data_IF_476040913455
#
_entry.id   IF_476040913455
#
_cell.length_a   1.000
_cell.length_b   1.000
_cell.length_c   1.000
_cell.angle_alpha   90.00
_cell.angle_beta   90.00
_cell.angle_gamma   90.00
#
_symmetry.space_group_name_H-M   'P 1'
#
loop_
_entity.id
_entity.type
_entity.pdbx_description
1 polymer ?
#
# COMPACT_ATOMS: atom_id res chain seq x y z
N UNK A 1 39.17 -38.77 -53.62
CA UNK A 1 39.92 -37.66 -53.23
C UNK A 1 38.82 -36.76 -53.42
N UNK A 2 38.22 -36.23 -52.04
CA UNK A 2 37.23 -35.23 -52.50
C UNK A 2 37.65 -34.28 -51.70
N UNK A 3 37.58 -32.99 -52.50
CA UNK A 3 38.52 -31.71 -52.17
C UNK A 3 37.16 -30.94 -51.63
N UNK A 4 37.38 -30.59 -50.08
CA UNK A 4 36.72 -29.63 -49.14
C UNK A 4 37.32 -28.68 -49.29
N UNK A 5 36.47 -27.56 -50.15
CA UNK A 5 36.24 -26.23 -50.41
C UNK A 5 35.93 -25.33 -48.89
N UNK A 6 37.03 -25.34 -48.03
CA UNK A 6 36.75 -24.25 -46.65
C UNK A 6 36.52 -22.93 -47.53
N UNK A 7 35.36 -22.68 -47.18
CA UNK A 7 35.18 -21.00 -47.59
C UNK A 7 35.81 -20.14 -46.44
N UNK A 8 36.72 -19.81 -46.65
CA UNK A 8 37.25 -18.62 -46.17
C UNK A 8 36.26 -17.41 -45.91
N UNK A 9 35.47 -17.35 -44.09
CA UNK A 9 35.01 -16.22 -44.08
C UNK A 9 35.68 -14.92 -44.03
N UNK A 10 35.77 -14.12 -45.16
CA UNK A 10 36.19 -13.01 -44.99
C UNK A 10 36.08 -12.37 -43.82
N UNK A 11 36.51 -11.57 -42.91
CA UNK A 11 35.94 -10.81 -41.74
C UNK A 11 35.90 -9.44 -42.54
N UNK A 12 34.63 -8.87 -43.17
CA UNK A 12 34.60 -7.45 -43.24
C UNK A 12 34.92 -6.76 -42.10
N UNK A 13 35.94 -5.93 -42.46
CA UNK A 13 36.62 -4.93 -41.62
C UNK A 13 35.14 -3.59 -40.86
N UNK A 14 34.89 -4.26 -39.82
CA UNK A 14 33.92 -3.38 -39.39
C UNK A 14 34.19 -1.95 -39.41
N UNK A 15 33.83 -0.74 -40.19
CA UNK A 15 34.57 0.50 -39.89
C UNK A 15 34.99 0.66 -38.40
N UNK A 16 35.53 1.05 -37.75
CA UNK A 16 36.08 0.89 -36.81
C UNK A 16 35.17 2.70 -35.63
N UNK A 17 34.62 3.02 -36.49
CA UNK A 17 33.94 4.60 -35.95
C UNK A 17 32.65 4.26 -36.21
N UNK A 18 31.85 3.22 -37.03
CA UNK A 18 30.54 2.59 -36.62
C UNK A 18 31.03 1.82 -35.44
N UNK A 19 31.47 1.15 -35.11
CA UNK A 19 31.45 -0.05 -34.24
C UNK A 19 31.51 1.08 -32.60
N UNK A 20 32.78 2.39 -32.82
CA UNK A 20 32.70 2.84 -31.87
C UNK A 20 31.15 3.54 -31.42
N UNK A 21 30.59 3.96 -32.23
CA UNK A 21 29.03 5.13 -32.51
C UNK A 21 28.05 3.97 -31.67
N UNK A 22 27.93 2.63 -32.36
CA UNK A 22 26.91 2.03 -32.20
C UNK A 22 27.53 1.44 -30.35
N UNK A 23 28.42 1.61 -29.92
CA UNK A 23 29.33 1.15 -28.23
C UNK A 23 28.55 2.17 -27.73
N UNK A 24 28.84 3.56 -28.28
CA UNK A 24 28.16 5.09 -27.32
C UNK A 24 26.99 4.58 -27.17
N UNK A 25 26.12 4.33 -28.30
CA UNK A 25 24.77 4.32 -27.52
C UNK A 25 23.77 3.17 -27.22
N UNK A 26 24.90 2.12 -27.17
CA UNK A 26 24.60 1.34 -25.63
C UNK A 26 24.90 1.51 -24.75
N UNK A 27 26.28 2.34 -24.77
CA UNK A 27 26.38 2.74 -23.03
C UNK A 27 25.84 3.94 -22.40
N UNK A 28 25.35 4.75 -23.32
CA UNK A 28 24.27 5.94 -22.94
C UNK A 28 22.83 4.84 -23.09
N UNK A 29 22.52 4.43 -23.69
CA UNK A 29 20.88 3.75 -23.67
C UNK A 29 21.13 2.66 -21.77
N UNK A 30 22.24 1.93 -21.97
CA UNK A 30 22.63 1.39 -20.24
C UNK A 30 22.25 1.86 -19.54
N UNK A 31 22.95 2.93 -19.46
CA UNK A 31 22.75 4.63 -18.38
C UNK A 31 21.58 4.52 -18.46
N UNK A 32 20.87 5.20 -19.49
CA UNK A 32 19.46 5.70 -19.53
C UNK A 32 18.70 4.99 -18.49
N UNK A 33 18.59 3.44 -19.27
CA UNK A 33 17.85 2.49 -18.70
C UNK A 33 17.98 2.24 -16.57
N UNK A 34 19.39 2.39 -16.62
CA UNK A 34 19.72 1.84 -15.36
C UNK A 34 19.16 3.23 -14.64
N UNK A 35 19.14 4.46 -14.65
CA UNK A 35 18.19 5.43 -14.25
C UNK A 35 16.92 5.54 -14.06
N UNK A 36 16.15 4.95 -15.22
CA UNK A 36 15.05 4.22 -15.35
C UNK A 36 14.43 3.80 -13.94
N UNK A 37 15.38 2.80 -14.39
CA UNK A 37 15.07 1.40 -13.32
C UNK A 37 15.33 1.96 -11.38
N UNK A 38 16.29 2.66 -11.39
CA UNK A 38 16.22 3.49 -10.05
C UNK A 38 15.35 4.72 -9.79
N UNK A 39 14.51 5.05 -10.74
CA UNK A 39 13.88 6.06 -10.58
C UNK A 39 11.97 5.18 -10.28
N UNK A 40 12.40 4.08 -10.99
CA UNK A 40 11.20 3.51 -10.76
C UNK A 40 10.89 2.97 -9.13
N UNK A 41 12.08 2.03 -8.73
CA UNK A 41 11.97 1.82 -7.57
C UNK A 41 12.19 2.50 -6.50
N UNK A 42 12.49 4.46 -6.51
CA UNK A 42 12.55 4.92 -5.99
C UNK A 42 11.18 5.49 -5.16
N UNK A 43 9.95 5.67 -6.66
CA UNK A 43 8.93 5.43 -6.83
C UNK A 43 8.21 4.45 -5.74
N UNK A 44 8.44 3.01 -5.89
CA UNK A 44 7.90 2.30 -5.23
C UNK A 44 8.09 2.69 -4.22
N UNK A 45 9.47 2.92 -3.20
CA UNK A 45 9.94 2.93 -1.77
C UNK A 45 9.21 3.80 -1.35
N UNK A 46 9.12 5.49 -2.28
CA UNK A 46 7.99 6.21 -1.72
C UNK A 46 6.52 5.87 -1.64
N UNK A 47 6.06 4.83 -2.02
CA UNK A 47 4.88 4.51 -2.25
C UNK A 47 4.52 3.26 -0.97
N UNK A 48 5.76 2.56 -0.72
CA UNK A 48 5.50 2.15 0.68
C UNK A 48 5.81 2.20 2.16
N UNK A 49 6.56 4.11 2.03
CA UNK A 49 7.07 5.19 2.97
C UNK A 49 5.80 5.56 3.37
N UNK A 50 4.88 5.96 2.30
CA UNK A 50 3.75 6.61 2.51
C UNK A 50 2.22 5.65 2.90
N UNK A 51 2.19 4.26 2.39
CA UNK A 51 1.25 3.25 3.09
C UNK A 51 1.53 2.67 4.55
N UNK A 52 3.29 2.87 4.86
CA UNK A 52 3.29 2.24 6.57
C UNK A 52 3.20 3.50 7.29
N UNK A 53 3.29 4.92 6.76
CA UNK A 53 2.90 6.16 7.57
C UNK A 53 1.43 6.19 7.54
N UNK A 54 0.68 5.82 6.34
CA UNK A 54 -0.61 6.22 6.79
C UNK A 54 -1.52 4.72 8.18
N UNK A 55 -0.79 3.59 7.89
CA UNK A 55 -0.78 2.66 8.58
C UNK A 55 -0.78 2.91 10.36
N UNK A 56 0.77 3.55 10.48
CA UNK A 56 1.10 3.83 11.62
C UNK A 56 0.12 5.01 12.01
N UNK A 57 -0.10 6.12 11.68
CA UNK A 57 -1.05 7.45 11.99
C UNK A 57 -2.38 6.94 12.13
N UNK A 58 -2.81 5.84 11.55
CA UNK A 58 -4.19 5.09 11.44
C UNK A 58 -3.90 4.16 13.36
N UNK A 59 -2.91 3.50 13.03
CA UNK A 59 -2.67 2.63 14.70
C UNK A 59 -3.09 3.28 15.79
N UNK A 60 -1.73 5.31 16.07
CA UNK A 60 -1.52 5.46 16.77
C UNK A 60 -3.29 6.69 17.36
N UNK A 61 -3.77 6.76 15.74
CA UNK A 61 -5.18 7.61 16.24
C UNK A 61 -5.96 6.79 17.07
N UNK A 62 -6.19 5.52 16.60
CA UNK A 62 -7.21 4.51 17.66
C UNK A 62 -6.34 4.43 18.87
N UNK A 63 -5.23 4.22 19.31
CA UNK A 63 -4.49 3.77 20.58
C UNK A 63 -5.10 5.64 21.01
N UNK A 64 -4.84 6.14 20.50
CA UNK A 64 -5.21 7.62 21.91
C UNK A 64 -6.47 7.84 21.85
N UNK A 65 -7.73 7.17 20.65
CA UNK A 65 -8.69 7.21 20.80
C UNK A 65 -9.05 6.05 22.40
N UNK A 66 -8.26 4.90 22.35
CA UNK A 66 -8.72 3.77 23.16
C UNK A 66 -8.39 4.21 24.80
N UNK A 67 -6.87 4.89 25.00
CA UNK A 67 -6.87 5.92 26.14
C UNK A 67 -7.53 6.68 26.50
N UNK A 68 -7.75 7.69 25.51
CA UNK A 68 -9.02 8.48 26.08
C UNK A 68 -10.41 8.04 26.55
N UNK A 69 -10.96 6.96 25.59
CA UNK A 69 -11.77 6.65 25.84
C UNK A 69 -11.48 5.44 27.77
N UNK A 70 -10.36 4.53 27.72
CA UNK A 70 -10.20 4.43 29.16
C UNK A 70 -10.11 5.65 30.05
N UNK A 71 -9.57 6.69 29.69
CA UNK A 71 -9.40 7.50 30.93
C UNK A 71 -10.71 8.42 31.39
N UNK A 72 -11.84 8.58 30.28
CA UNK A 72 -12.88 8.46 30.66
C UNK A 72 -14.05 8.07 31.37
N UNK A 73 -14.13 6.42 30.95
CA UNK A 73 -14.25 5.14 31.63
C UNK A 73 -13.78 5.06 33.22
N UNK A 74 -12.66 5.03 33.46
CA UNK A 74 -12.40 5.70 34.75
C UNK A 74 -12.27 6.73 35.40
N UNK A 75 -12.84 8.09 34.80
CA UNK A 75 -13.01 9.23 35.48
C UNK A 75 -14.40 9.09 36.04
N UNK A 76 -15.87 8.39 35.61
CA UNK A 76 -16.84 8.38 35.79
C UNK A 76 -17.15 7.16 36.32
N UNK A 77 -15.94 5.70 36.67
CA UNK A 77 -16.09 5.01 37.91
C UNK A 77 -15.63 5.72 38.63
N UNK A 78 -14.41 6.15 38.99
CA UNK A 78 -14.22 7.27 40.18
C UNK A 78 -15.05 8.02 41.10
N UNK A 79 -15.40 8.95 40.08
CA UNK A 79 -17.09 9.59 40.56
C UNK A 79 -17.89 8.73 41.81
N UNK A 80 -18.59 7.46 41.50
CA UNK A 80 -18.99 6.81 42.24
C UNK A 80 -18.55 6.40 42.83
N UNK A 81 -17.42 6.62 43.65
CA UNK A 81 -16.62 6.07 44.72
C UNK A 81 -16.81 6.85 46.02
N UNK A 82 -17.49 8.43 45.37
CA UNK A 82 -17.63 9.16 46.27
C UNK A 82 -18.83 9.46 46.71
N UNK A 83 -20.02 8.57 45.69
CA UNK A 83 -21.43 8.37 46.18
C UNK A 83 -21.22 6.81 47.10
N UNK A 84 -20.95 7.50 48.59
CA UNK A 84 -21.03 6.45 49.51
C UNK A 84 -22.66 5.58 49.85
N UNK A 85 -23.03 4.89 48.86
CA UNK A 85 -24.42 4.80 49.23
C UNK A 85 -25.06 3.24 48.00
N UNK A 86 -23.59 2.53 47.60
CA UNK A 86 -23.98 2.00 46.34
C UNK A 86 -23.77 0.07 46.64
N UNK A 87 -23.28 0.18 47.85
CA UNK A 87 -22.96 -1.08 48.12
C UNK A 87 -22.62 -1.95 49.41
N UNK A 88 -23.75 -1.54 50.94
CA UNK A 88 -24.01 -2.09 51.79
C UNK A 88 -25.42 -2.15 52.52
N UNK A 89 -26.24 -2.00 51.70
CA UNK A 89 -27.42 -2.47 52.83
C UNK A 89 -27.61 -4.27 52.47
N UNK A 90 -26.72 -4.92 53.31
CA UNK A 90 -26.75 -5.95 53.50
C UNK A 90 -28.74 -6.48 53.64
N UNK A 91 -28.83 -7.52 53.06
CA UNK A 91 -30.29 -8.30 52.96
C UNK A 91 -30.62 -8.96 53.97
N UNK A 92 -30.20 -8.72 55.14
CA UNK A 92 -30.36 -9.01 56.17
C UNK A 92 -31.16 -8.60 57.63
N UNK A 93 -31.03 -6.90 57.25
CA UNK A 93 -32.05 -6.17 57.67
C UNK A 93 -33.02 -5.77 57.67
N UNK A 94 -33.80 -6.70 56.12
CA UNK A 94 -34.94 -5.70 55.88
C UNK A 94 -36.42 -6.68 56.62
N UNK A 95 -35.80 -7.78 57.32
CA UNK A 95 -36.95 -8.88 57.92
C UNK A 95 -37.27 -8.66 59.72
N UNK A 96 -36.61 -7.38 60.04
CA UNK A 96 -36.65 -6.93 61.65
C UNK A 96 -37.09 -5.86 61.59
N UNK A 97 -38.34 -5.42 60.87
CA UNK A 97 -39.44 -4.03 61.18
C UNK A 97 -40.37 -4.20 60.71
N UNK A 98 -41.09 -5.28 60.30
CA UNK A 98 -42.42 -5.92 60.39
C UNK A 98 -43.28 -5.23 60.94
N UNK A 99 -43.36 -3.93 62.20
CA UNK A 99 -44.64 -3.57 62.28
C UNK A 99 -44.28 -1.89 62.50
N UNK A 100 -45.60 -1.74 61.75
CA UNK A 100 -46.32 -0.60 61.78
C UNK A 100 -45.82 0.94 60.61
N UNK A 101 -46.68 1.28 59.78
CA UNK A 101 -46.90 2.35 59.33
C UNK A 101 -46.42 2.76 57.91
N UNK A 102 -47.43 1.97 56.90
CA UNK A 102 -47.47 3.71 55.91
C UNK A 102 -47.37 3.49 54.10
N UNK A 103 -48.57 3.52 53.94
CA UNK A 103 -48.94 3.40 52.28
C UNK A 103 -47.59 3.94 51.87
N UNK A 104 -47.52 5.33 52.40
CA UNK A 104 -46.48 6.33 51.58
C UNK A 104 -44.98 5.59 51.36
N UNK A 105 -44.68 4.72 52.03
CA UNK A 105 -43.27 4.13 51.98
C UNK A 105 -43.13 2.89 50.95
N UNK A 106 -44.28 2.23 50.44
CA UNK A 106 -44.61 1.77 49.17
C UNK A 106 -44.68 2.56 47.72
N UNK A 107 -44.80 3.52 48.19
CA UNK A 107 -44.71 4.51 46.88
C UNK A 107 -43.49 5.04 46.96
N UNK A 108 -42.84 5.68 47.92
CA UNK A 108 -41.36 5.84 48.03
C UNK A 108 -40.80 5.22 47.58
N UNK A 109 -40.59 3.46 47.69
CA UNK A 109 -40.02 2.60 47.74
C UNK A 109 -40.00 2.46 45.71
N UNK A 110 -41.08 2.49 45.55
CA UNK A 110 -41.45 2.33 44.26
C UNK A 110 -41.11 3.53 43.11
N UNK A 111 -41.03 5.14 43.50
CA UNK A 111 -40.27 6.15 43.25
C UNK A 111 -38.90 6.04 43.39
N UNK A 112 -38.01 5.22 44.16
CA UNK A 112 -36.63 5.64 44.18
C UNK A 112 -36.51 4.17 43.20
N UNK A 113 -37.08 2.95 42.81
CA UNK A 113 -37.03 2.15 42.13
C UNK A 113 -37.21 2.66 41.03
N UNK A 114 -38.28 2.99 40.45
CA UNK A 114 -38.17 3.47 39.10
C UNK A 114 -37.15 4.80 38.77
N UNK A 115 -36.54 5.12 39.60
CA UNK A 115 -35.65 6.60 39.22
C UNK A 115 -33.89 5.90 39.39
N UNK A 116 -34.17 4.60 40.02
CA UNK A 116 -32.69 3.59 39.72
C UNK A 116 -32.69 2.80 38.64
N UNK A 117 -33.90 2.56 38.21
CA UNK A 117 -34.23 1.95 36.94
C UNK A 117 -33.83 3.13 35.33
N UNK A 118 -34.32 4.33 35.59
CA UNK A 118 -34.64 5.31 34.79
C UNK A 118 -32.59 5.72 34.43
N UNK A 119 -32.31 5.39 35.90
CA UNK A 119 -30.72 5.95 35.75
C UNK A 119 -29.74 4.74 34.99
N UNK A 120 -30.17 3.64 35.52
CA UNK A 120 -29.49 2.60 35.30
C UNK A 120 -29.95 2.72 33.66
N UNK A 121 -31.19 3.26 32.82
CA UNK A 121 -31.04 3.05 31.49
C UNK A 121 -30.54 4.13 31.03
N UNK A 122 -30.08 4.97 31.33
CA UNK A 122 -29.43 5.92 30.87
C UNK A 122 -28.27 5.86 30.51
N UNK A 123 -27.34 4.74 31.61
CA UNK A 123 -25.88 4.73 31.95
C UNK A 123 -26.12 3.38 30.52
N UNK A 124 -26.67 2.66 30.51
CA UNK A 124 -27.23 1.22 29.54
C UNK A 124 -27.14 2.01 28.31
N UNK A 125 -28.10 2.84 27.88
CA UNK A 125 -27.99 3.43 26.52
C UNK A 125 -26.85 4.09 26.56
N UNK A 126 -25.91 4.85 27.55
CA UNK A 126 -24.47 5.28 26.97
C UNK A 126 -23.67 4.24 26.51
N UNK A 127 -23.74 2.82 27.10
CA UNK A 127 -22.99 1.82 26.59
C UNK A 127 -22.98 1.52 25.75
N UNK A 128 -23.96 1.57 24.77
CA UNK A 128 -24.66 1.04 23.86
C UNK A 128 -24.54 1.91 22.95
N UNK A 129 -24.59 3.19 23.16
CA UNK A 129 -23.52 3.95 21.90
C UNK A 129 -21.89 4.63 21.75
N UNK A 130 -21.36 4.07 22.95
CA UNK A 130 -19.70 3.72 22.90
C UNK A 130 -19.72 2.70 22.59
N UNK A 131 -20.34 1.68 22.45
CA UNK A 131 -20.14 0.51 21.41
C UNK A 131 -20.29 0.59 20.11
N UNK A 132 -21.65 1.14 19.60
CA UNK A 132 -21.90 1.62 18.54
C UNK A 132 -20.85 2.63 17.53
N UNK A 133 -20.44 3.16 18.30
CA UNK A 133 -19.09 4.41 17.81
C UNK A 133 -17.84 3.50 17.75
N UNK A 134 -17.75 2.16 18.56
CA UNK A 134 -16.78 1.94 18.44
C UNK A 134 -16.44 0.66 17.32
N UNK A 135 -17.48 0.58 16.96
CA UNK A 135 -17.74 -0.58 15.64
C UNK A 135 -17.76 0.28 14.27
N UNK A 136 -18.08 1.69 14.73
CA UNK A 136 -17.56 2.67 13.72
C UNK A 136 -16.25 2.69 13.08
N UNK A 137 -15.40 2.85 14.74
CA UNK A 137 -13.78 3.50 14.60
C UNK A 137 -13.27 1.88 14.31
N UNK A 138 -13.92 0.70 14.27
CA UNK A 138 -13.16 -0.54 13.40
C UNK A 138 -13.70 -0.56 12.15
N UNK A 139 -14.48 -0.30 11.91
CA UNK A 139 -15.01 -0.57 10.78
C UNK A 139 -13.81 0.38 9.75
N UNK A 140 -14.05 1.47 10.20
CA UNK A 140 -12.96 2.18 9.06
C UNK A 140 -11.67 2.06 9.59
N UNK A 141 -10.87 1.41 10.42
CA UNK A 141 -9.88 0.34 10.20
C UNK A 141 -9.46 -0.38 9.32
N UNK A 142 -10.66 -1.15 9.65
CA UNK A 142 -10.52 -2.90 8.49
C UNK A 142 -10.89 -2.00 7.23
N UNK A 143 -11.17 -0.52 7.00
CA UNK A 143 -11.66 -0.45 5.67
C UNK A 143 -10.08 -0.10 4.91
N UNK A 144 -9.03 1.14 6.58
CA UNK A 144 -7.74 1.35 6.02
C UNK A 144 -7.01 0.44 5.77
N UNK A 145 -7.06 -0.90 6.55
CA UNK A 145 -6.44 -1.98 6.41
C UNK A 145 -6.29 -2.66 5.05
N UNK A 146 -7.66 -2.92 4.92
CA UNK A 146 -7.86 -3.67 3.27
C UNK A 146 -7.36 -2.68 2.24
N UNK A 147 -7.65 -1.46 2.62
CA UNK A 147 -7.29 -0.38 1.46
C UNK A 147 -5.77 -0.69 1.38
N UNK A 148 -4.46 -0.45 2.82
CA UNK A 148 -3.34 -0.89 2.43
C UNK A 148 -2.57 -1.98 1.93
N UNK A 149 -3.69 -3.00 2.02
CA UNK A 149 -3.52 -4.65 1.24
C UNK A 149 -3.56 -4.44 -0.35
N UNK A 150 -4.43 -3.37 -0.50
CA UNK A 150 -4.54 -3.33 -1.55
C UNK A 150 -3.53 -2.71 -2.25
N UNK A 151 -2.56 -1.75 -1.61
CA UNK A 151 -1.62 -1.11 -1.65
C UNK A 151 -0.25 -2.37 -2.09
N UNK A 152 -0.36 -3.23 -1.27
CA UNK A 152 0.86 -3.79 -1.33
C UNK A 152 0.93 -4.90 -2.46
N UNK A 153 -0.39 -4.89 -3.44
CA UNK A 153 -0.34 -5.49 -4.36
C UNK A 153 -0.38 -4.88 -5.62
N UNK A 154 -0.17 -3.48 -5.45
CA UNK A 154 0.11 -2.29 -6.26
C UNK A 154 1.35 -2.32 -6.61
N UNK A 155 2.54 -2.32 -5.30
CA UNK A 155 3.50 -1.93 -5.35
C UNK A 155 4.48 -3.82 -5.53
N UNK A 156 3.58 -4.59 -5.76
CA UNK A 156 3.89 -6.00 -6.34
C UNK A 156 4.27 -6.01 -7.58
N UNK A 157 3.13 -5.39 -8.19
CA UNK A 157 2.58 -5.40 -9.65
C UNK A 157 4.16 -4.31 -10.12
N UNK A 158 4.29 -3.53 -9.35
CA UNK A 158 5.20 -2.59 -10.02
C UNK A 158 6.33 -3.15 -10.21
N UNK A 159 6.86 -3.76 -9.02
CA UNK A 159 8.05 -4.44 -8.80
C UNK A 159 8.35 -5.52 -9.86
N UNK A 160 7.06 -6.03 -10.26
CA UNK A 160 7.05 -6.90 -11.42
C UNK A 160 7.45 -5.97 -12.68
N UNK A 161 7.06 -5.35 -13.43
CA UNK A 161 7.52 -4.53 -14.04
C UNK A 161 8.72 -4.11 -14.28
N UNK A 162 9.43 -3.76 -13.30
CA UNK A 162 10.85 -3.36 -12.87
C UNK A 162 11.34 -4.58 -13.18
N UNK A 163 11.35 -5.84 -12.52
CA UNK A 163 12.11 -7.19 -12.99
C UNK A 163 12.08 -7.53 -14.19
N UNK A 164 10.70 -7.27 -15.04
CA UNK A 164 10.44 -7.49 -16.42
C UNK A 164 11.26 -6.57 -17.32
N UNK A 165 11.52 -5.45 -16.97
CA UNK A 165 12.34 -4.28 -17.56
C UNK A 165 13.44 -4.77 -17.67
N UNK A 166 14.30 -5.22 -16.45
CA UNK A 166 15.22 -5.64 -16.49
C UNK A 166 15.79 -7.04 -17.35
N UNK A 167 15.06 -7.53 -17.23
CA UNK A 167 14.91 -9.21 -18.36
C UNK A 167 14.52 -8.92 -19.25
N UNK A 168 14.33 -8.09 -20.24
CA UNK A 168 13.93 -7.70 -21.66
C UNK A 168 15.16 -7.10 -22.01
N UNK A 169 15.83 -6.43 -20.89
CA UNK A 169 17.49 -5.16 -21.11
C UNK A 169 18.45 -6.46 -21.28
N UNK A 170 18.40 -7.41 -20.38
CA UNK A 170 19.32 -8.52 -20.48
C UNK A 170 19.37 -9.58 -21.61
N UNK A 171 18.18 -9.90 -21.89
CA UNK A 171 17.94 -10.39 -23.17
C UNK A 171 18.77 -9.74 -24.37
N UNK A 172 17.94 -8.37 -24.60
CA UNK A 172 18.41 -7.75 -25.65
C UNK A 172 20.38 -7.48 -25.49
N UNK A 173 20.84 -7.52 -24.47
CA UNK A 173 22.06 -7.40 -24.19
C UNK A 173 22.46 -8.58 -24.57
N UNK A 174 22.17 -9.91 -24.28
CA UNK A 174 22.87 -11.35 -24.93
C UNK A 174 22.76 -11.44 -26.52
N UNK A 175 21.58 -10.81 -26.81
CA UNK A 175 21.13 -11.14 -28.60
C UNK A 175 22.49 -9.71 -29.16
N UNK A 176 22.91 -8.96 -28.06
CA UNK A 176 24.35 -7.91 -29.13
C UNK A 176 25.48 -8.80 -28.50
N UNK A 177 25.88 -9.40 -27.41
CA UNK A 177 27.06 -10.13 -27.50
C UNK A 177 26.88 -11.78 -28.11
N UNK A 178 25.95 -12.46 -28.48
CA UNK A 178 25.93 -13.81 -29.12
C UNK A 178 25.88 -13.41 -31.00
N UNK A 179 25.34 -11.85 -31.44
CA UNK A 179 25.17 -11.48 -32.70
C UNK A 179 26.19 -9.86 -33.03
N UNK A 180 27.28 -9.99 -32.47
CA UNK A 180 28.27 -8.66 -32.30
C UNK A 180 28.83 -8.12 -33.80
N UNK A 181 28.35 -9.28 -35.31
CA UNK A 181 28.66 -8.72 -36.48
C UNK A 181 27.37 -7.76 -36.59
N UNK A 182 25.83 -8.11 -36.33
CA UNK A 182 24.98 -7.57 -36.49
C UNK A 182 24.73 -6.24 -35.89
N UNK A 183 24.66 -6.05 -34.59
CA UNK A 183 25.05 -5.15 -33.22
C UNK A 183 26.03 -3.98 -33.87
N UNK A 184 26.79 -4.07 -34.72
CA UNK A 184 28.21 -3.29 -34.72
C UNK A 184 27.97 -2.41 -35.61
N UNK A 185 26.75 -2.46 -36.32
CA UNK A 185 25.71 -0.83 -36.79
C UNK A 185 25.04 -0.51 -35.79
N UNK A 186 25.18 1.38 -36.41
CA UNK A 186 24.01 2.17 -35.41
C UNK A 186 22.66 1.79 -35.62
N UNK A 187 22.35 1.34 -36.36
CA UNK A 187 20.91 0.80 -37.02
C UNK A 187 20.03 -0.52 -36.11
N UNK A 188 21.28 -1.20 -35.97
CA UNK A 188 20.86 -2.54 -35.09
C UNK A 188 20.90 -1.83 -34.01
N UNK A 189 21.78 -1.58 -33.28
CA UNK A 189 21.76 -0.80 -32.35
C UNK A 189 20.31 -0.29 -31.68
N UNK A 190 20.10 1.17 -32.56
CA UNK A 190 18.73 1.73 -32.24
C UNK A 190 17.28 1.22 -32.25
N UNK A 191 17.92 0.23 -33.28
CA UNK A 191 16.50 -0.82 -33.71
C UNK A 191 16.06 -1.39 -32.20
N UNK A 192 17.09 -2.28 -31.94
CA UNK A 192 17.22 -2.70 -30.30
C UNK A 192 16.36 -2.37 -29.15
N UNK A 193 17.37 -1.14 -29.23
CA UNK A 193 16.79 -0.40 -28.01
C UNK A 193 15.02 0.64 -27.88
N UNK A 194 14.71 0.40 -29.03
CA UNK A 194 13.27 1.26 -29.40
C UNK A 194 12.62 -0.21 -29.35
N UNK A 195 12.97 -1.53 -29.56
CA UNK A 195 12.34 -2.67 -29.07
C UNK A 195 12.02 -3.00 -27.69
N UNK A 196 13.33 -2.69 -27.10
CA UNK A 196 13.40 -3.01 -25.56
C UNK A 196 11.90 -1.99 -24.83
N UNK A 197 12.61 -0.63 -25.23
CA UNK A 197 11.89 0.93 -24.69
C UNK A 197 10.39 0.99 -25.08
N UNK A 198 10.05 0.09 -26.24
CA UNK A 198 8.25 0.04 -26.52
C UNK A 198 7.97 -1.38 -25.48
N UNK A 199 8.50 -2.56 -25.68
CA UNK A 199 7.72 -3.16 -24.58
C UNK A 199 8.19 -3.34 -23.73
N UNK A 200 8.93 -2.61 -23.04
CA UNK A 200 8.85 -1.55 -21.53
C UNK A 200 7.43 -0.54 -20.94
N UNK A 201 7.54 0.05 -22.28
CA UNK A 201 6.00 0.69 -22.20
C UNK A 201 4.88 0.47 -21.91
N UNK A 202 4.91 -0.48 -22.99
CA UNK A 202 3.72 -1.27 -22.67
C UNK A 202 3.38 -2.02 -21.63
N UNK A 203 4.57 -2.88 -20.94
CA UNK A 203 3.97 -3.30 -19.34
C UNK A 203 3.50 -2.72 -18.22
N UNK A 204 3.96 -1.44 -18.59
CA UNK A 204 3.13 -0.29 -17.42
C UNK A 204 1.45 0.07 -17.76
N UNK A 205 1.05 -0.17 -16.33
CA UNK A 205 -0.10 -0.49 -16.63
C UNK A 205 -0.58 1.35 -15.72
N UNK A 206 0.34 1.58 -14.81
CA UNK A 206 -0.10 2.75 -14.04
C UNK A 206 0.41 4.02 -15.12
N UNK A 207 -0.16 5.29 -14.83
CA UNK A 207 0.06 6.45 -15.79
C UNK A 207 1.49 6.91 -14.88
N UNK A 208 2.07 7.26 -13.48
CA UNK A 208 2.93 7.57 -12.82
C UNK A 208 4.29 6.72 -13.40
N UNK A 209 4.25 5.64 -13.67
CA UNK A 209 5.17 5.08 -14.32
C UNK A 209 5.42 5.24 -15.87
N UNK A 210 5.04 5.64 -16.32
CA UNK A 210 4.82 6.51 -17.98
C UNK A 210 5.30 7.68 -17.94
N UNK A 211 5.31 8.48 -16.71
CA UNK A 211 5.79 9.68 -17.14
C UNK A 211 6.88 9.51 -16.29
N UNK A 212 7.41 8.80 -15.36
CA UNK A 212 9.16 8.80 -15.71
C UNK A 212 9.57 8.20 -16.32
N UNK A 213 8.70 7.52 -17.39
CA UNK A 213 9.35 6.74 -18.39
C UNK A 213 9.77 8.36 -19.55
N UNK A 214 8.58 8.97 -19.44
CA UNK A 214 8.27 10.03 -20.79
C UNK A 214 9.07 10.97 -20.58
N UNK A 215 10.03 11.49 -19.32
CA UNK A 215 10.74 12.21 -18.16
C UNK A 215 12.30 11.77 -19.32
N UNK A 216 12.62 10.72 -19.11
CA UNK A 216 13.77 10.33 -19.75
C UNK A 216 14.22 10.03 -21.34
N UNK A 217 13.05 8.89 -21.80
CA UNK A 217 13.22 8.88 -23.55
C UNK A 217 12.61 9.38 -24.02
N UNK A 218 11.41 10.35 -23.59
CA UNK A 218 10.55 11.18 -24.19
C UNK A 218 8.61 10.14 -24.64
N UNK A 219 8.40 11.05 -25.34
CA UNK A 219 7.05 9.58 -25.90
C UNK A 219 7.12 8.56 -26.90
N UNK A 220 6.95 7.61 -26.99
CA UNK A 220 7.49 6.48 -28.27
C UNK A 220 7.06 6.84 -29.32
N UNK A 221 7.35 7.27 -30.35
CA UNK A 221 7.11 7.53 -31.37
C UNK A 221 6.40 6.15 -31.63
N UNK A 222 5.02 6.09 -32.28
CA UNK A 222 3.94 5.74 -32.49
C UNK A 222 3.95 5.19 -33.60
N UNK A 223 4.96 4.17 -34.11
CA UNK A 223 5.01 3.69 -35.71
C UNK A 223 3.51 3.22 -35.83
N UNK A 224 3.11 4.20 -36.60
CA UNK A 224 1.97 4.12 -37.94
C UNK A 224 1.85 3.27 -38.66
N UNK A 225 2.42 1.70 -38.46
CA UNK A 225 2.28 0.95 -39.51
C UNK A 225 0.53 0.56 -39.78
N UNK A 226 0.46 1.64 -41.10
CA UNK A 226 -0.49 1.67 -41.45
C UNK A 226 -0.70 0.07 -41.96
N UNK A 227 -1.60 -0.60 -41.57
CA UNK A 227 -2.14 -2.18 -42.16
C UNK A 227 -2.64 -1.16 -43.78
N UNK A 228 -1.44 -1.93 -44.98
CA UNK A 228 -2.01 -1.68 -46.12
C UNK A 228 -2.91 -2.66 -46.56
#
# INVERSE_FOLDING_TARGET
>A
MSSICFAKGQAVPVDSKEAFLSAKILVDFIRDFTFLSEQQLMAIRKLMESTVQDIMSSVNHISSTADDKIEKASRVLVKDDQSDDFMNASMEEADTKATKTSESAYEQRRIALENKLRRSGGVFSKHMEALSTMDTDVQDLLVKVVGSVSMDDVMAQRLSHVTQSIHLLRAGLSKVVNDHRVFSTQSSVKQLRNEILTEVYRSYTAEEEKQIFHKIFGQPKVSNKKVS
#
